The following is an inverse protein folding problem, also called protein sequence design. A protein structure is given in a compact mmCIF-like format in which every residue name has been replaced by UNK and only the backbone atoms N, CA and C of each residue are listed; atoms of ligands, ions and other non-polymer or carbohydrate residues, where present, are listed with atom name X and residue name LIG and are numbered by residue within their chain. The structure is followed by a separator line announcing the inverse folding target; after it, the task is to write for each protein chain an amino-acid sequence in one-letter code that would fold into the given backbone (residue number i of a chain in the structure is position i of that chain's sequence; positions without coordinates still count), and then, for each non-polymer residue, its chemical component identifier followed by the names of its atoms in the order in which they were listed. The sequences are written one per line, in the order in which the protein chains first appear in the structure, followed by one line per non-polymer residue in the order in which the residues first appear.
data_IF_547615972679
#
_entry.id   IF_547615972679
#
_cell.length_a   1.000
_cell.length_b   1.000
_cell.length_c   1.000
_cell.angle_alpha   90.00
_cell.angle_beta   90.00
_cell.angle_gamma   90.00
#
_symmetry.space_group_name_H-M   'P 1'
#
loop_
_entity.id
_entity.type
_entity.pdbx_description
1 polymer ?
#
# COMPACT_ATOMS: atom_id res chain seq x y z
N UNK A 1 5.23 59.46 24.85
CA UNK A 1 6.09 60.22 23.68
C UNK A 1 7.09 59.29 23.10
N UNK A 2 6.98 58.70 21.83
CA UNK A 2 7.95 57.96 21.53
C UNK A 2 6.99 56.70 20.69
N UNK A 3 6.72 56.78 19.62
CA UNK A 3 5.86 55.92 18.45
C UNK A 3 7.14 54.86 18.25
N UNK A 4 6.89 53.94 19.00
CA UNK A 4 7.52 52.19 18.40
C UNK A 4 7.43 51.82 16.90
N UNK A 5 7.63 52.08 15.94
CA UNK A 5 7.08 51.88 14.64
C UNK A 5 7.27 49.97 14.72
N UNK A 6 6.42 49.67 14.53
CA UNK A 6 6.18 48.05 14.28
C UNK A 6 7.14 47.79 13.21
N UNK A 7 8.55 46.93 13.33
CA UNK A 7 8.72 46.06 12.04
C UNK A 7 8.25 45.02 11.68
N UNK A 8 7.16 45.70 10.35
CA UNK A 8 6.68 44.25 9.46
C UNK A 8 7.38 43.54 9.15
N UNK A 9 7.69 42.88 9.10
CA UNK A 9 8.36 41.05 8.73
C UNK A 9 7.79 40.47 7.96
N UNK A 10 8.15 41.10 6.32
CA UNK A 10 7.66 40.61 5.53
C UNK A 10 8.44 39.42 5.59
N UNK A 11 7.67 38.61 5.11
CA UNK A 11 8.13 37.21 4.78
C UNK A 11 7.78 36.87 3.53
N UNK A 12 9.16 37.16 2.92
CA UNK A 12 9.21 36.89 1.63
C UNK A 12 8.82 35.71 0.86
N UNK A 13 7.74 36.05 0.10
CA UNK A 13 7.41 34.96 -0.88
C UNK A 13 8.60 33.79 -1.49
N UNK A 14 9.77 33.04 -0.84
CA UNK A 14 9.37 31.71 -1.68
C UNK A 14 8.80 31.10 -2.24
N UNK A 15 8.58 31.75 -3.47
CA UNK A 15 8.14 31.11 -4.70
C UNK A 15 9.10 30.02 -4.59
N UNK A 16 8.62 28.66 -3.92
CA UNK A 16 8.97 27.55 -4.80
C UNK A 16 8.55 27.54 -5.89
N UNK A 17 9.10 27.27 -7.05
CA UNK A 17 8.22 27.01 -8.22
C UNK A 17 8.28 25.78 -7.80
N UNK A 18 6.84 25.26 -7.31
CA UNK A 18 6.55 23.84 -7.02
C UNK A 18 5.92 23.46 -8.80
N UNK A 19 6.30 23.19 -9.36
CA UNK A 19 5.85 22.37 -10.24
C UNK A 19 4.87 21.19 -9.71
N UNK A 20 3.98 22.02 -9.70
CA UNK A 20 2.54 21.29 -9.41
C UNK A 20 2.60 20.78 -10.33
N UNK A 21 2.11 19.46 -10.61
CA UNK A 21 1.71 18.25 -11.51
C UNK A 21 0.07 18.40 -11.88
N UNK A 22 -0.28 19.03 -12.94
CA UNK A 22 -1.52 18.55 -13.11
C UNK A 22 -2.29 17.92 -12.73
N UNK A 23 -3.58 18.49 -11.90
CA UNK A 23 -4.44 17.95 -10.88
C UNK A 23 -4.72 16.23 -11.64
N UNK A 24 -4.81 16.05 -13.32
CA UNK A 24 -5.11 15.63 -13.46
C UNK A 24 -4.47 14.33 -13.52
N UNK A 25 -2.74 14.30 -13.60
CA UNK A 25 -1.92 13.10 -13.39
C UNK A 25 -1.86 12.85 -12.01
N UNK A 26 -2.12 13.35 -10.64
CA UNK A 26 -2.42 13.15 -9.31
C UNK A 26 -3.82 12.16 -9.34
N UNK A 27 -4.99 12.65 -9.89
CA UNK A 27 -6.18 11.55 -10.22
C UNK A 27 -5.86 9.90 -11.01
N UNK A 28 -5.01 10.60 -12.26
CA UNK A 28 -4.59 9.23 -13.02
C UNK A 28 -3.79 8.48 -11.60
N UNK A 29 -2.67 8.88 -10.95
CA UNK A 29 -2.29 7.96 -10.35
C UNK A 29 -2.50 7.74 -8.95
N UNK A 30 -3.77 8.32 -8.91
CA UNK A 30 -4.76 7.40 -7.54
C UNK A 30 -5.45 6.43 -8.11
N UNK A 31 -6.11 6.47 -9.47
CA UNK A 31 -7.00 5.34 -9.79
C UNK A 31 -5.72 4.33 -9.96
N UNK A 32 -4.33 4.71 -10.65
CA UNK A 32 -3.62 3.82 -10.92
C UNK A 32 -3.18 2.87 -10.07
N UNK A 33 -2.78 3.48 -8.33
CA UNK A 33 -2.36 3.18 -7.01
C UNK A 33 -3.61 1.87 -7.02
N UNK A 34 -4.61 2.68 -6.91
CA UNK A 34 -5.88 1.72 -6.40
C UNK A 34 -5.99 0.56 -7.21
N UNK A 35 -6.37 0.70 -8.23
CA UNK A 35 -6.23 -0.35 -9.15
C UNK A 35 -4.77 -1.44 -8.92
N UNK A 36 -3.73 -1.35 -8.77
CA UNK A 36 -2.64 -1.74 -9.02
C UNK A 36 -2.61 -2.79 -7.80
N UNK A 37 -3.12 -1.73 -6.50
CA UNK A 37 -2.51 -2.51 -5.38
C UNK A 37 -4.05 -3.52 -4.71
N UNK A 38 -5.03 -3.28 -5.29
CA UNK A 38 -6.16 -4.02 -5.34
C UNK A 38 -5.68 -5.31 -5.84
N UNK A 39 -5.48 -5.16 -7.43
CA UNK A 39 -4.95 -6.19 -8.23
C UNK A 39 -3.53 -6.90 -6.72
N UNK A 40 -2.77 -6.71 -6.85
CA UNK A 40 -1.75 -7.38 -6.27
C UNK A 40 -2.68 -8.15 -4.96
N UNK A 41 -3.56 -7.56 -4.07
CA UNK A 41 -3.84 -7.93 -3.05
C UNK A 41 -4.84 -9.19 -3.60
N UNK A 42 -5.44 -9.08 -4.44
CA UNK A 42 -6.40 -10.60 -4.70
C UNK A 42 -5.43 -11.51 -5.72
N UNK A 43 -4.15 -11.15 -6.26
CA UNK A 43 -2.98 -11.83 -6.57
C UNK A 43 -2.22 -12.45 -5.33
N UNK A 44 -2.01 -11.73 -4.51
CA UNK A 44 -1.49 -12.15 -3.04
C UNK A 44 -2.20 -13.50 -2.46
N UNK A 45 -3.82 -13.47 -2.35
CA UNK A 45 -4.67 -14.15 -2.20
C UNK A 45 -4.75 -15.26 -2.48
N UNK A 46 -5.24 -15.49 -3.78
CA UNK A 46 -5.45 -16.19 -4.95
C UNK A 46 -4.07 -16.78 -6.00
N UNK A 47 -3.46 -15.93 -5.96
CA UNK A 47 -2.02 -16.82 -7.22
C UNK A 47 -1.66 -18.03 -7.04
N UNK A 48 -1.81 -18.60 -5.79
CA UNK A 48 -1.37 -19.71 -5.43
C UNK A 48 -2.20 -20.73 -6.00
N UNK A 49 -3.73 -20.81 -6.34
CA UNK A 49 -4.41 -21.48 -6.56
C UNK A 49 -4.10 -22.18 -8.15
N UNK A 50 -3.69 -21.14 -9.34
CA UNK A 50 -3.40 -21.61 -10.61
C UNK A 50 -1.95 -22.13 -10.65
N UNK A 51 -1.48 -23.27 -10.96
CA UNK A 51 -0.22 -23.49 -11.38
C UNK A 51 1.02 -23.19 -11.77
N UNK A 52 0.47 -22.16 -13.26
CA UNK A 52 0.65 -21.26 -13.92
C UNK A 52 1.69 -19.94 -13.23
N UNK A 53 0.72 -19.46 -12.42
CA UNK A 53 0.74 -18.17 -11.45
C UNK A 53 1.71 -18.65 -10.32
N UNK A 54 1.90 -19.67 -9.68
CA UNK A 54 2.38 -20.06 -8.00
C UNK A 54 3.83 -19.24 -8.00
N UNK A 55 4.58 -19.79 -8.95
CA UNK A 55 5.73 -18.95 -8.97
C UNK A 55 6.28 -17.60 -8.87
N UNK A 56 5.57 -16.89 -9.57
CA UNK A 56 5.28 -15.26 -9.78
C UNK A 56 4.47 -14.87 -8.20
N UNK A 57 3.24 -15.49 -7.70
CA UNK A 57 2.88 -15.29 -6.30
C UNK A 57 3.57 -15.72 -4.93
N UNK A 58 4.59 -16.86 -5.60
CA UNK A 58 5.42 -16.69 -4.43
C UNK A 58 6.20 -15.64 -4.44
N UNK A 59 6.91 -14.86 -5.22
CA UNK A 59 7.40 -13.91 -5.47
C UNK A 59 6.70 -12.20 -4.80
N UNK A 60 6.00 -12.46 -5.37
CA UNK A 60 4.86 -11.49 -5.11
C UNK A 60 4.82 -11.44 -3.11
N UNK A 61 4.55 -12.70 -3.01
CA UNK A 61 3.98 -12.73 -1.35
C UNK A 61 4.92 -12.03 -0.38
N UNK A 62 6.53 -13.05 -1.04
CA UNK A 62 7.77 -12.72 0.00
C UNK A 62 8.29 -11.40 -0.72
N UNK A 63 8.31 -10.82 -1.46
CA UNK A 63 8.28 -9.18 -1.38
C UNK A 63 6.98 -8.44 -0.33
N UNK A 64 6.43 -8.35 -0.28
CA UNK A 64 5.62 -8.22 0.66
C UNK A 64 5.38 -8.73 2.12
N UNK A 65 6.31 -9.95 2.65
CA UNK A 65 6.81 -9.80 3.84
C UNK A 65 7.51 -9.32 4.10
N UNK A 66 8.63 -9.29 2.92
CA UNK A 66 9.79 -8.46 2.98
C UNK A 66 9.37 -6.76 3.39
N UNK A 67 8.81 -6.45 3.16
CA UNK A 67 7.71 -4.57 2.90
C UNK A 67 7.74 -5.02 4.76
N UNK A 68 6.38 -5.77 5.07
CA UNK A 68 6.06 -5.66 6.19
C UNK A 68 7.30 -5.64 7.34
N UNK A 69 8.05 -7.04 7.01
CA UNK A 69 8.95 -7.34 8.46
C UNK A 69 10.13 -7.06 8.25
N UNK A 70 10.87 -6.51 7.18
CA UNK A 70 11.97 -5.82 6.89
C UNK A 70 11.92 -4.62 6.77
N UNK A 71 11.36 -3.77 6.31
CA UNK A 71 10.98 -2.38 6.08
C UNK A 71 10.26 -1.60 7.35
N UNK A 72 9.32 -2.76 7.82
CA UNK A 72 8.04 -2.55 8.99
C UNK A 72 9.02 -2.28 10.75
N UNK A 73 10.24 -2.81 10.29
CA UNK A 73 10.86 -2.40 11.57
C UNK A 73 11.73 -0.89 11.66
N UNK A 74 11.70 -0.04 10.66
CA UNK A 74 12.06 1.20 10.48
C UNK A 74 10.98 1.83 10.36
N UNK A 75 9.73 1.95 9.50
CA UNK A 75 8.65 2.82 9.03
C UNK A 75 7.24 1.96 9.76
N UNK A 76 7.60 0.96 10.80
CA UNK A 76 6.01 0.64 11.23
C UNK A 76 5.59 -0.85 10.93
N UNK A 77 5.29 -1.83 11.63
CA UNK A 77 4.54 -3.09 11.06
C UNK A 77 3.37 -2.50 9.87
N UNK A 78 3.53 -3.68 9.10
CA UNK A 78 2.86 -3.98 8.18
C UNK A 78 2.87 -2.65 7.03
N UNK A 79 3.88 -1.80 7.01
CA UNK A 79 4.54 -0.91 5.58
C UNK A 79 4.75 -1.67 4.51
N UNK A 80 3.67 -0.52 3.55
CA UNK A 80 3.52 -1.26 2.46
C UNK A 80 3.93 0.27 1.59
N UNK A 81 5.51 0.17 0.48
CA UNK A 81 5.83 1.51 0.11
C UNK A 81 4.56 1.85 -1.11
N UNK A 82 4.02 0.83 -1.76
CA UNK A 82 3.17 0.90 -2.56
C UNK A 82 1.81 2.32 -2.00
N UNK A 83 1.24 1.90 -0.71
CA UNK A 83 0.41 2.30 0.19
C UNK A 83 0.99 3.61 0.60
N UNK A 84 1.99 3.69 1.07
CA UNK A 84 2.47 5.31 1.42
C UNK A 84 2.85 6.30 -0.15
N UNK A 85 3.49 5.77 -1.07
CA UNK A 85 3.24 6.28 -2.47
C UNK A 85 1.76 6.66 -2.98
N UNK A 86 1.08 5.96 -2.55
CA UNK A 86 -0.50 6.25 -2.92
C UNK A 86 -1.39 7.36 -1.89
N UNK A 87 -0.53 7.23 -0.19
CA UNK A 87 -1.19 8.27 0.21
C UNK A 87 -0.82 9.50 0.26
N UNK A 88 0.66 9.92 -0.57
CA UNK A 88 1.08 10.51 -0.65
C UNK A 88 0.20 11.42 -1.79
N UNK A 89 -0.46 10.75 -3.13
CA UNK A 89 -0.83 11.17 -3.83
C UNK A 89 -1.92 11.78 -3.58
N UNK A 90 -3.03 10.92 -2.56
CA UNK A 90 -4.51 11.53 -1.99
C UNK A 90 -4.36 12.65 -0.98
N UNK A 91 -2.98 12.63 -0.53
CA UNK A 91 -3.15 14.04 0.41
C UNK A 91 -3.06 15.15 -0.67
N UNK A 92 -1.75 15.37 -2.05
CA UNK A 92 -1.94 16.06 -2.93
C UNK A 92 -3.27 16.47 -3.15
N UNK A 93 -3.98 15.27 -3.57
CA UNK A 93 -5.43 15.85 -3.91
C UNK A 93 -6.42 16.15 -3.00
N UNK A 94 -6.21 16.75 -1.89
CA UNK A 94 -6.85 17.22 -0.62
C UNK A 94 -7.62 15.88 0.01
N UNK A 95 -7.21 14.86 -0.15
CA UNK A 95 -8.11 13.66 0.76
C UNK A 95 -7.59 13.20 1.94
N UNK A 96 -8.31 13.23 3.19
CA UNK A 96 -7.60 13.13 4.12
C UNK A 96 -8.23 11.71 4.59
N UNK A 97 -7.05 10.61 4.72
CA UNK A 97 -7.71 9.24 4.99
C UNK A 97 -7.85 9.08 6.21
N UNK A 98 -8.40 8.31 6.74
CA UNK A 98 -8.56 8.30 8.34
C UNK A 98 -7.82 6.94 8.72
N UNK A 99 -8.07 6.00 7.02
CA UNK A 99 -8.11 4.60 7.54
C UNK A 99 -6.26 4.34 7.83
N UNK A 100 -5.83 2.97 8.83
CA UNK A 100 -4.95 2.45 8.51
C UNK A 100 -4.13 1.68 8.07
N UNK A 101 -4.88 1.24 7.21
CA UNK A 101 -4.39 -0.09 6.16
C UNK A 101 -4.92 -0.01 4.53
N UNK A 102 -4.61 0.05 3.92
CA UNK A 102 -4.98 -0.22 2.31
C UNK A 102 -6.73 -1.36 2.35
N UNK A 103 -6.21 -2.35 2.81
CA UNK A 103 -7.57 -3.23 2.76
C UNK A 103 -8.52 -2.71 3.44
N UNK A 104 -8.33 -1.77 4.65
CA UNK A 104 -9.51 -1.10 4.99
C UNK A 104 -10.37 0.03 4.48
N UNK A 105 -9.36 1.05 3.68
CA UNK A 105 -9.49 2.11 2.48
C UNK A 105 -10.75 1.37 1.64
N UNK A 106 -10.10 -0.10 0.90
CA UNK A 106 -10.37 -0.69 0.07
C UNK A 106 -11.97 -1.64 0.15
N UNK A 107 -12.15 -1.97 1.54
CA UNK A 107 -13.44 -2.30 2.21
C UNK A 107 -14.44 -1.34 2.53
N UNK A 108 -14.20 -0.30 2.65
CA UNK A 108 -14.73 0.95 2.71
C UNK A 108 -15.49 1.06 0.96
N UNK A 109 -14.38 1.17 0.24
CA UNK A 109 -14.90 1.74 -1.09
C UNK A 109 -15.85 0.84 -1.62
N UNK A 110 -15.97 -0.18 -1.34
CA UNK A 110 -16.02 -1.74 -2.24
C UNK A 110 -17.98 -1.70 -0.96
N UNK A 111 -17.89 -1.60 0.08
CA UNK A 111 -19.04 -2.02 0.98
C UNK A 111 -19.93 -1.06 1.53
N UNK A 112 -18.83 0.30 1.55
CA UNK A 112 -19.43 1.40 2.38
C UNK A 112 -19.16 1.38 3.83
N UNK A 113 -18.80 0.36 4.59
CA UNK A 113 -18.99 -0.27 5.80
C UNK A 113 -17.56 -0.09 6.46
N UNK A 114 -17.51 1.03 7.24
CA UNK A 114 -16.28 0.62 8.65
C UNK A 114 -16.27 -0.40 9.01
N UNK A 115 -15.43 -1.23 9.30
CA UNK A 115 -14.92 -2.25 9.87
C UNK A 115 -14.20 -1.93 11.34
N UNK A 116 -13.99 -2.28 12.14
CA UNK A 116 -13.24 -2.37 13.45
C UNK A 116 -11.75 -2.84 12.66
N UNK A 117 -10.34 -1.96 12.93
CA UNK A 117 -9.58 -1.88 12.64
C UNK A 117 -8.75 -3.09 12.90
N UNK A 118 -9.15 -3.49 14.15
CA UNK A 118 -8.57 -5.04 14.51
C UNK A 118 -8.66 -6.15 13.89
N UNK A 119 -10.06 -6.19 13.28
CA UNK A 119 -10.60 -7.09 12.52
C UNK A 119 -10.06 -7.16 11.30
N UNK A 120 -9.88 -6.33 10.55
CA UNK A 120 -9.25 -5.99 8.93
C UNK A 120 -7.71 -6.17 8.82
N UNK A 121 -7.20 -6.29 10.23
CA UNK A 121 -5.84 -6.64 10.36
C UNK A 121 -5.40 -7.48 10.52
N UNK A 122 -6.48 -8.33 11.71
CA UNK A 122 -6.32 -9.90 11.53
C UNK A 122 -6.78 -10.88 10.81
N UNK A 123 -7.71 -10.58 9.89
CA UNK A 123 -8.39 -10.79 8.76
C UNK A 123 -7.08 -11.21 7.38
N UNK A 124 -6.17 -9.86 7.26
CA UNK A 124 -5.75 -9.48 6.64
C UNK A 124 -3.80 -10.17 6.75
N UNK A 125 -3.83 -10.44 7.75
CA UNK A 125 -2.28 -11.32 8.51
C UNK A 125 -2.91 -12.66 8.24
N UNK A 126 -3.65 -12.97 8.59
CA UNK A 126 -4.37 -14.72 8.45
C UNK A 126 -4.14 -14.50 7.00
N UNK A 127 -5.44 -14.49 5.73
CA UNK A 127 -5.09 -14.95 4.38
C UNK A 127 -3.67 -14.84 4.02
N UNK A 128 -2.90 -13.64 4.48
CA UNK A 128 -1.44 -13.47 4.17
C UNK A 128 -1.01 -14.72 4.25
N UNK A 129 -0.89 -14.66 5.53
CA UNK A 129 -0.30 -15.87 6.22
C UNK A 129 -0.43 -17.74 5.34
N UNK A 130 -1.75 -17.41 5.37
CA UNK A 130 -2.78 -18.78 4.51
C UNK A 130 -1.56 -19.34 3.20
N UNK A 131 -2.40 -17.79 2.37
CA UNK A 131 -1.38 -17.91 1.09
C UNK A 131 0.15 -18.17 1.41
N UNK A 132 0.47 -18.06 1.66
CA UNK A 132 2.24 -17.37 1.82
C UNK A 132 2.45 -19.01 2.09
N UNK A 133 1.96 -19.54 3.43
CA UNK A 133 2.53 -21.55 3.47
C UNK A 133 1.35 -22.40 2.38
N UNK A 134 0.85 -22.04 1.60
CA UNK A 134 0.27 -22.58 0.22
C UNK A 134 1.02 -21.92 -0.37
N UNK A 135 1.23 -21.17 -0.83
CA UNK A 135 2.51 -20.82 -2.16
C UNK A 135 3.55 -21.51 -1.53
N UNK A 136 4.12 -21.57 -0.80
CA UNK A 136 5.89 -21.87 -0.78
C UNK A 136 5.49 -23.75 -0.80
N UNK A 137 4.56 -24.24 0.11
CA UNK A 137 4.01 -25.89 -0.21
C UNK A 137 4.26 -26.44 -1.12
N UNK A 138 3.04 -25.48 -2.16
CA UNK A 138 2.81 -26.09 -3.65
C UNK A 138 3.97 -25.85 -4.53
N UNK A 139 5.11 -24.62 -4.37
CA UNK A 139 5.95 -24.46 -5.09
C UNK A 139 7.19 -25.60 -5.13
N UNK A 140 7.16 -25.94 -3.82
CA UNK A 140 8.16 -27.14 -3.18
C UNK A 140 7.89 -28.55 -4.19
N UNK A 141 6.58 -28.47 -3.59
CA UNK A 141 5.73 -29.81 -4.27
C UNK A 141 6.06 -29.64 -5.80
N UNK A 142 5.66 -28.75 -6.74
CA UNK A 142 5.78 -28.55 -8.22
C UNK A 142 7.34 -28.78 -8.10
N UNK A 143 8.52 -28.61 -7.55
CA UNK A 143 9.75 -28.56 -8.25
C UNK A 143 10.35 -30.10 -7.92
N UNK A 144 9.80 -30.57 -6.71
CA UNK A 144 10.00 -32.03 -6.80
C UNK A 144 9.26 -32.99 -7.52
N UNK A 145 8.66 -32.75 -7.42
CA UNK A 145 7.71 -33.64 -9.12
C UNK A 145 8.58 -33.51 -10.48
N UNK A 146 9.45 -31.97 -10.73
CA UNK A 146 10.11 -31.82 -12.04
C UNK A 146 11.20 -32.77 -11.76
N UNK A 147 11.76 -32.79 -10.83
CA UNK A 147 13.14 -33.39 -10.61
C UNK A 147 12.99 -35.14 -10.49
N UNK A 148 11.73 -35.73 -10.30
CA UNK A 148 11.27 -37.04 -10.54
C UNK A 148 11.00 -37.60 -11.89
N UNK A 149 10.86 -36.64 -12.75
CA UNK A 149 10.57 -37.13 -14.06
C UNK A 149 11.75 -37.01 -15.17
#
# INVERSE_FOLDING_TARGET
MGTLAGAFYDKGKFHYLRISMPTALYQFADFFFFAFHSALILFNSLGWLFQKTRFYNLITLSLTAFSWFILGIWYGWGYCFCTDWHWNVREKLGFIDHTNSYVDLLLIKITGIDFPNSLVDTATVTVFTVSLIMSVWLNVRDFRNKNHK
#
